data_IF_696634301085
#
_entry.id   IF_696634301085
#
_cell.length_a   1.000
_cell.length_b   1.000
_cell.length_c   1.000
_cell.angle_alpha   90.00
_cell.angle_beta   90.00
_cell.angle_gamma   90.00
#
_symmetry.space_group_name_H-M   'P 1'
#
loop_
_entity.id
_entity.type
_entity.pdbx_description
1 polymer ?
#
# COMPACT_ATOMS: atom_id res chain seq x y z
N UNK A 1 0.54 7.30 -22.63
CA UNK A 1 -0.89 7.33 -22.69
C UNK A 1 -1.68 6.37 -21.81
N UNK A 2 -1.10 6.88 -20.14
CA UNK A 2 -1.68 7.89 -19.26
C UNK A 2 -2.99 7.17 -18.43
N UNK A 3 -2.17 6.61 -17.41
CA UNK A 3 -2.68 6.02 -16.12
C UNK A 3 -3.23 6.95 -15.20
N UNK A 4 -3.88 7.85 -15.26
CA UNK A 4 -4.27 9.19 -14.97
C UNK A 4 -5.40 8.67 -14.09
N UNK A 5 -6.29 7.56 -14.46
CA UNK A 5 -7.42 7.34 -13.73
C UNK A 5 -7.20 6.54 -12.37
N UNK A 6 -6.63 5.56 -12.64
CA UNK A 6 -6.35 4.79 -11.78
C UNK A 6 -5.63 5.39 -10.11
N UNK A 7 -4.78 6.71 -10.07
CA UNK A 7 -4.64 7.54 -9.16
C UNK A 7 -5.56 8.35 -7.96
N UNK A 8 -6.64 7.94 -8.80
CA UNK A 8 -8.61 8.57 -8.07
C UNK A 8 -8.91 7.57 -7.51
N UNK A 9 -8.78 6.18 -7.91
CA UNK A 9 -9.22 5.00 -6.92
C UNK A 9 -8.50 4.95 -5.99
N UNK A 10 -7.00 5.06 -5.93
CA UNK A 10 -6.01 4.58 -4.92
C UNK A 10 -6.21 5.95 -3.84
N UNK A 11 -6.70 6.91 -4.08
CA UNK A 11 -7.26 7.89 -2.70
C UNK A 11 -8.34 7.55 -2.22
N UNK A 12 -9.54 6.89 -2.67
CA UNK A 12 -10.76 6.55 -2.39
C UNK A 12 -10.94 6.03 -0.96
N UNK A 13 -10.06 5.36 -0.37
CA UNK A 13 -10.09 4.76 1.13
C UNK A 13 -8.97 4.52 1.80
N UNK A 14 -8.61 4.52 3.18
CA UNK A 14 -7.79 4.44 3.72
C UNK A 14 -7.06 2.66 3.71
N UNK A 15 -7.90 1.96 3.35
CA UNK A 15 -7.72 0.25 2.83
C UNK A 15 -7.50 -0.12 1.03
N UNK A 16 -7.20 0.99 0.73
CA UNK A 16 -6.70 1.12 -0.75
C UNK A 16 -8.16 0.28 -1.89
N UNK A 17 -7.81 -0.49 -2.85
CA UNK A 17 -8.59 -0.98 -4.17
C UNK A 17 -8.12 -2.01 -3.95
N UNK A 18 -9.03 -2.83 -4.18
CA UNK A 18 -8.44 -4.57 -5.38
C UNK A 18 -8.96 -3.90 -7.00
N UNK A 19 -7.92 -4.68 -7.72
CA UNK A 19 -7.30 -4.53 -8.89
C UNK A 19 -7.36 -6.29 -9.68
N UNK A 20 -7.54 -6.33 -10.86
CA UNK A 20 -7.84 -7.35 -11.94
C UNK A 20 -6.66 -8.21 -11.48
N UNK A 21 -4.80 -7.74 -10.61
CA UNK A 21 -4.05 -8.53 -10.42
C UNK A 21 -3.67 -8.96 -8.95
N UNK A 22 -4.59 -8.27 -7.91
CA UNK A 22 -4.43 -8.55 -6.54
C UNK A 22 -4.58 -7.29 -5.95
N UNK A 23 -4.58 -6.18 -5.02
CA UNK A 23 -4.48 -5.68 -3.86
C UNK A 23 -3.64 -4.38 -4.35
N UNK A 24 -3.70 -3.31 -4.19
CA UNK A 24 -3.12 -2.06 -4.04
C UNK A 24 -3.32 -1.23 -2.89
N UNK A 25 -2.38 -0.96 -2.04
CA UNK A 25 -2.29 0.08 -0.84
C UNK A 25 -1.24 0.90 -1.02
N UNK A 26 -1.85 2.21 -1.02
CA UNK A 26 -0.84 3.55 -0.93
C UNK A 26 -0.16 3.36 0.44
N UNK A 27 1.80 3.14 0.51
CA UNK A 27 1.82 3.83 1.77
C UNK A 27 2.62 4.95 1.82
N UNK A 28 2.50 5.74 2.49
CA UNK A 28 3.44 7.08 2.46
C UNK A 28 4.71 7.01 3.15
N UNK A 29 5.85 6.99 2.99
CA UNK A 29 6.99 6.60 3.48
C UNK A 29 7.26 8.04 4.25
N UNK A 30 7.52 7.96 5.56
CA UNK A 30 8.50 8.57 6.20
C UNK A 30 10.18 8.62 6.42
N UNK A 31 10.43 9.51 6.62
CA UNK A 31 12.20 10.20 7.10
C UNK A 31 12.15 8.71 7.92
N UNK A 32 11.45 8.40 9.44
CA UNK A 32 11.51 7.64 10.13
C UNK A 32 11.48 5.94 9.31
N UNK A 33 11.30 5.46 8.35
CA UNK A 33 11.30 4.70 7.45
C UNK A 33 12.15 3.93 6.59
N UNK A 34 13.14 5.38 6.77
CA UNK A 34 14.48 5.40 5.95
C UNK A 34 15.61 5.09 7.17
N UNK A 35 16.82 4.15 6.76
CA UNK A 35 18.42 4.17 7.73
C UNK A 35 18.80 5.04 6.98
N UNK A 36 20.28 4.97 7.59
CA UNK A 36 21.89 5.92 6.98
C UNK A 36 21.75 5.69 5.24
N UNK A 37 21.60 4.65 5.23
CA UNK A 37 21.76 5.10 3.41
C UNK A 37 20.40 5.78 2.71
N UNK A 38 19.73 6.54 3.37
CA UNK A 38 18.17 7.09 2.32
C UNK A 38 17.51 6.51 2.38
N UNK A 39 17.40 4.93 2.46
CA UNK A 39 16.58 3.86 1.32
C UNK A 39 15.57 3.50 2.86
N UNK A 40 14.49 2.68 2.37
CA UNK A 40 13.11 2.47 2.92
C UNK A 40 13.95 0.98 3.62
N UNK A 41 13.82 0.85 5.25
CA UNK A 41 14.94 -0.21 5.88
C UNK A 41 14.38 -1.64 5.28
N UNK A 42 15.09 -2.54 5.51
CA UNK A 42 14.53 -3.78 4.91
C UNK A 42 13.52 -4.15 5.46
N UNK A 43 13.70 -3.91 7.23
CA UNK A 43 12.80 -5.14 7.69
C UNK A 43 10.85 -3.76 7.93
N UNK A 44 11.06 -2.65 7.36
CA UNK A 44 9.83 -1.84 7.01
C UNK A 44 8.86 -2.54 5.89
N UNK A 45 9.89 -3.50 5.26
CA UNK A 45 8.76 -3.67 4.13
C UNK A 45 8.17 -4.62 4.68
N UNK A 46 8.35 -5.43 5.56
CA UNK A 46 7.19 -6.27 5.96
C UNK A 46 5.89 -5.72 6.90
N UNK A 47 6.57 -4.98 7.29
CA UNK A 47 4.84 -3.93 8.08
C UNK A 47 4.28 -3.12 6.98
N UNK A 48 4.82 -3.01 5.94
CA UNK A 48 3.83 -2.55 4.55
C UNK A 48 3.18 -3.32 3.59
N UNK A 49 3.94 -5.01 3.47
CA UNK A 49 3.01 -6.02 3.18
C UNK A 49 1.72 -6.41 4.52
N UNK A 50 2.02 -5.95 5.96
CA UNK A 50 1.48 -6.61 6.60
C UNK A 50 0.09 -5.95 6.40
N UNK A 51 0.46 -4.57 6.34
CA UNK A 51 -0.67 -3.74 6.52
C UNK A 51 -1.42 -3.71 5.00
N UNK A 52 -0.86 -4.01 4.00
CA UNK A 52 -1.71 -4.70 2.65
C UNK A 52 -2.57 -5.55 3.11
N UNK A 53 -2.26 -6.76 3.43
CA UNK A 53 -2.52 -8.07 4.05
C UNK A 53 -3.72 -7.73 4.67
N UNK A 54 -3.85 -7.08 5.74
CA UNK A 54 -4.79 -6.62 6.48
C UNK A 54 -5.97 -6.24 5.81
N UNK A 55 -5.39 -5.15 4.94
CA UNK A 55 -7.03 -4.24 4.19
C UNK A 55 -7.21 -5.16 2.95
N UNK A 56 -6.29 -5.71 2.53
CA UNK A 56 -7.06 -6.86 1.60
C UNK A 56 -8.09 -7.74 2.53
N UNK A 57 -7.93 -8.43 3.00
CA UNK A 57 -8.28 -9.08 3.85
C UNK A 57 -9.71 -8.61 4.03
N UNK A 58 -9.57 -7.50 4.50
CA UNK A 58 -11.20 -6.41 5.09
C UNK A 58 -11.84 -6.41 3.87
N UNK A 59 -11.15 -5.98 2.78
CA UNK A 59 -11.91 -5.91 1.17
C UNK A 59 -12.55 -7.00 0.64
N UNK A 60 -11.87 -8.24 1.15
CA UNK A 60 -12.25 -9.44 0.79
C UNK A 60 -13.48 -10.28 2.07
N UNK A 61 -13.70 -9.21 2.94
CA UNK A 61 -15.29 -9.43 3.87
C UNK A 61 -14.63 -10.19 4.48
N UNK A 62 -13.13 -10.82 5.15
CA UNK A 62 -12.94 -11.57 6.14
C UNK A 62 -12.24 -10.43 7.32
N UNK A 63 -12.66 -10.37 8.72
CA UNK A 63 -12.99 -9.51 9.70
C UNK A 63 -13.31 -10.63 10.52
#
# INVERSE_FOLDING_TARGET
>A
MGDHGESAALLAGLSGALTEFGHRLMARVYYADTDFSGVVYHARYLEFLERGRSDYLRLTGVH
#
